data_IF_223165557056
#
_entry.id   IF_223165557056
#
_cell.length_a   1.000
_cell.length_b   1.000
_cell.length_c   1.000
_cell.angle_alpha   90.00
_cell.angle_beta   90.00
_cell.angle_gamma   90.00
#
_symmetry.space_group_name_H-M   'P 1'
#
loop_
_entity.id
_entity.type
_entity.pdbx_description
1 polymer ?
#
# COMPACT_ATOMS: atom_id res chain seq x y z
N UNK A 1 -22.28 6.30 2.34
CA UNK A 1 -21.67 6.66 0.71
C UNK A 1 -20.37 5.77 1.42
N UNK A 2 -19.73 4.58 2.14
CA UNK A 2 -18.85 4.04 1.94
C UNK A 2 -17.95 4.26 1.46
N UNK A 3 -16.80 5.59 1.95
CA UNK A 3 -15.65 5.70 1.32
C UNK A 3 -14.87 4.58 0.76
N UNK A 4 -15.34 4.02 -0.12
CA UNK A 4 -14.15 2.55 -1.25
C UNK A 4 -12.82 3.46 -1.28
N UNK A 5 -12.04 3.76 -0.37
CA UNK A 5 -10.87 3.92 -0.12
C UNK A 5 -10.04 2.51 -1.14
N UNK A 6 -10.22 2.65 -2.31
CA UNK A 6 -9.67 1.42 -3.31
C UNK A 6 -7.74 2.64 -3.50
N UNK A 7 -6.92 1.35 -2.97
CA UNK A 7 -6.08 1.80 -2.99
C UNK A 7 -5.20 1.08 -4.18
N UNK A 8 -4.05 1.56 -4.96
CA UNK A 8 -3.25 0.10 -4.94
C UNK A 8 -1.66 0.69 -4.88
N UNK A 9 -0.95 -0.47 -4.76
CA UNK A 9 0.34 -0.75 -4.10
C UNK A 9 1.38 -0.59 -5.08
N UNK A 10 2.21 -0.55 -5.01
CA UNK A 10 3.66 -1.04 -5.49
C UNK A 10 4.55 -1.25 -4.95
N UNK A 11 4.66 -2.45 -4.24
CA UNK A 11 5.83 -2.57 -3.26
C UNK A 11 7.19 -3.22 -4.10
N UNK A 12 8.11 -2.66 -2.87
CA UNK A 12 9.76 -3.07 -3.34
C UNK A 12 10.16 -3.99 -2.40
N UNK A 13 10.74 -5.18 -2.48
CA UNK A 13 11.69 -5.70 -2.26
C UNK A 13 12.78 -5.38 -1.90
N UNK A 14 13.98 -6.03 -1.07
CA UNK A 14 15.03 -6.14 -0.42
C UNK A 14 16.04 -6.89 -1.64
N UNK A 15 15.26 -8.00 -2.50
CA UNK A 15 15.69 -8.79 -3.43
C UNK A 15 14.64 -8.76 -4.71
N UNK A 16 14.99 -9.06 -6.15
CA UNK A 16 13.72 -9.15 -7.18
C UNK A 16 13.36 -7.80 -7.38
N UNK A 17 12.12 -7.79 -8.49
CA UNK A 17 11.38 -6.97 -8.58
C UNK A 17 10.13 -6.46 -8.34
N UNK A 18 9.88 -5.18 -8.25
CA UNK A 18 8.88 -4.87 -7.55
C UNK A 18 7.03 -5.32 -7.76
N UNK A 19 6.77 -5.59 -7.02
CA UNK A 19 5.10 -6.22 -7.48
C UNK A 19 3.89 -4.96 -7.25
N UNK A 20 3.19 -5.23 -7.81
CA UNK A 20 2.04 -4.07 -7.73
C UNK A 20 0.32 -4.87 -7.52
N UNK A 21 -0.32 -4.40 -6.62
CA UNK A 21 -1.52 -4.65 -6.40
C UNK A 21 -2.67 -3.62 -6.65
N UNK A 22 -3.49 -4.09 -7.39
CA UNK A 22 -4.37 -3.04 -7.98
C UNK A 22 -5.26 -2.77 -7.15
N UNK A 23 -5.97 -3.72 -6.03
CA UNK A 23 -7.00 -3.55 -5.35
C UNK A 23 -5.91 -3.49 -3.83
N UNK A 24 -6.24 -2.47 -3.10
CA UNK A 24 -5.61 -2.60 -1.46
C UNK A 24 -6.89 -2.01 -0.41
N UNK A 25 -7.21 -2.54 0.11
CA UNK A 25 -8.27 -1.78 0.64
C UNK A 25 -8.70 -1.48 1.94
N UNK A 26 -7.50 -1.98 2.56
CA UNK A 26 -6.54 -1.41 3.64
C UNK A 26 -5.22 -1.49 4.18
N UNK A 27 -4.83 -0.09 4.36
CA UNK A 27 -3.07 -0.46 4.08
C UNK A 27 -2.87 -1.06 5.32
N UNK A 28 -3.24 -1.49 6.36
CA UNK A 28 -2.79 -1.98 7.70
C UNK A 28 -2.95 -3.96 7.34
N UNK A 29 -4.17 -4.10 6.90
CA UNK A 29 -4.38 -5.26 6.41
C UNK A 29 -3.41 -5.95 5.40
N UNK A 30 -3.00 -4.81 4.59
CA UNK A 30 -2.28 -5.23 3.43
C UNK A 30 -0.65 -5.13 4.23
N UNK A 31 -0.31 -4.15 5.21
CA UNK A 31 0.79 -4.92 5.70
C UNK A 31 1.09 -5.85 6.35
N UNK A 32 -0.23 -6.42 7.27
CA UNK A 32 -0.22 -7.71 7.82
C UNK A 32 0.52 -9.04 6.69
N UNK A 33 -0.54 -8.84 5.34
CA UNK A 33 -0.22 -9.79 4.37
C UNK A 33 1.44 -9.66 3.95
N UNK A 34 1.45 -8.68 3.75
CA UNK A 34 3.31 -8.06 3.28
C UNK A 34 4.31 -8.69 4.34
N UNK A 35 4.06 -8.90 5.55
CA UNK A 35 5.03 -9.23 6.76
C UNK A 35 4.60 -10.86 6.68
N UNK A 36 3.74 -11.24 6.35
CA UNK A 36 3.24 -12.40 6.16
C UNK A 36 3.78 -13.18 5.08
N UNK A 37 3.80 -12.97 4.11
CA UNK A 37 3.82 -13.94 2.95
C UNK A 37 5.03 -13.01 1.82
N UNK A 38 5.65 -12.37 2.28
CA UNK A 38 6.55 -10.84 1.37
C UNK A 38 7.14 -10.64 2.53
N UNK A 39 8.36 -10.84 3.59
CA UNK A 39 8.41 -10.66 4.53
C UNK A 39 9.94 -9.67 4.12
N UNK A 40 10.39 -10.26 2.62
CA UNK A 40 11.61 -9.41 2.55
C UNK A 40 10.90 -7.72 1.84
N UNK A 41 10.38 -7.28 1.78
CA UNK A 41 9.73 -6.46 1.62
C UNK A 41 9.88 -4.73 2.52
N UNK A 42 10.82 -3.96 1.29
CA UNK A 42 11.60 -2.95 2.19
C UNK A 42 10.69 -1.79 1.88
N UNK A 43 9.81 -1.22 0.91
CA UNK A 43 8.34 -0.47 1.31
C UNK A 43 7.52 -0.64 0.41
N UNK A 44 6.35 0.20 0.37
CA UNK A 44 5.38 0.10 -0.54
C UNK A 44 4.87 1.66 -0.89
N UNK A 45 4.71 2.09 -2.19
CA UNK A 45 4.24 3.59 -3.09
C UNK A 45 2.50 3.26 -2.44
N UNK A 46 1.86 3.72 -2.52
CA UNK A 46 0.62 3.95 -2.45
C UNK A 46 0.00 4.87 -3.26
N UNK A 47 -0.89 4.78 -3.94
CA UNK A 47 -1.64 5.52 -5.13
C UNK A 47 -3.04 4.98 -4.96
N UNK A 48 -3.87 6.19 -5.57
CA UNK A 48 -5.42 6.36 -5.77
C UNK A 48 -5.54 5.50 -6.83
N UNK A 49 -6.14 4.45 -7.01
CA UNK A 49 -6.58 3.41 -7.69
C UNK A 49 -7.27 4.03 -8.92
N UNK A 50 -8.45 4.63 -8.76
CA UNK A 50 -8.95 5.39 -9.79
C UNK A 50 -7.96 6.29 -10.58
N UNK A 51 -7.28 7.37 -9.89
CA UNK A 51 -6.54 8.90 -10.60
C UNK A 51 -5.58 8.04 -10.49
N UNK A 52 -4.57 7.24 -10.39
CA UNK A 52 -3.06 6.99 -10.55
C UNK A 52 -2.25 7.83 -9.78
N UNK A 53 -2.96 8.83 -9.14
CA UNK A 53 -2.18 9.84 -8.59
C UNK A 53 -1.10 9.25 -7.47
N UNK A 54 0.26 9.42 -7.32
CA UNK A 54 0.70 9.24 -6.17
C UNK A 54 0.48 9.43 -4.81
N UNK A 55 0.43 8.88 -3.87
CA UNK A 55 -0.38 9.32 -1.98
C UNK A 55 0.58 9.28 -1.32
N UNK A 56 1.41 8.49 -1.37
CA UNK A 56 2.23 8.43 0.02
C UNK A 56 3.14 7.06 0.19
N UNK A 57 4.43 6.89 0.34
CA UNK A 57 5.01 5.77 0.65
C UNK A 57 5.46 5.83 2.22
N UNK A 58 5.31 4.18 2.38
CA UNK A 58 5.18 3.10 3.65
C UNK A 58 6.63 3.05 3.90
N UNK A 59 7.49 2.91 4.80
CA UNK A 59 8.24 1.68 4.97
C UNK A 59 7.99 0.84 5.74
N UNK A 60 8.75 -0.55 5.70
CA UNK A 60 8.50 -1.30 6.59
C UNK A 60 8.66 -1.34 8.28
N UNK A 61 8.24 -1.26 9.04
CA UNK A 61 8.05 -0.94 10.33
C UNK A 61 7.36 0.68 10.71
N UNK A 62 7.45 1.07 9.83
CA UNK A 62 6.56 2.96 10.67
C UNK A 62 5.54 2.29 10.63
N UNK A 63 4.62 2.93 11.46
CA UNK A 63 3.36 3.13 11.49
C UNK A 63 2.20 3.69 10.17
N UNK A 64 1.44 2.52 9.72
CA UNK A 64 0.83 2.14 8.75
C UNK A 64 -0.63 2.95 8.78
N UNK A 65 -1.38 3.80 8.86
CA UNK A 65 -2.75 4.12 9.28
C UNK A 65 -3.84 2.97 8.46
N UNK A 66 -5.26 2.97 8.91
CA UNK A 66 -5.96 1.89 8.15
C UNK A 66 -6.53 2.36 6.72
N UNK A 67 -6.86 3.28 6.85
CA UNK A 67 -7.02 4.49 5.62
C UNK A 67 -6.37 5.74 5.91
N UNK A 68 -5.91 6.45 4.63
CA UNK A 68 -5.85 7.55 4.51
C UNK A 68 -6.97 8.58 4.10
N UNK A 69 -6.39 9.78 4.11
CA UNK A 69 -7.29 10.89 3.63
C UNK A 69 -6.95 11.35 2.98
N UNK A 70 -7.59 11.12 1.51
CA UNK A 70 -7.50 11.52 -0.03
C UNK A 70 -7.89 13.05 0.13
N UNK A 71 -7.04 13.94 -0.49
CA UNK A 71 -7.32 15.10 -1.08
C UNK A 71 -8.90 15.22 -1.83
N UNK A 72 -9.84 16.32 -1.44
CA UNK A 72 -10.75 16.25 -2.20
C UNK A 72 -10.91 16.86 -3.24
#
# INVERSE_FOLDING_TARGET
MERKNDYSAVVFFNTGTPKRWNYVHKLTDFEKFLNEKHSDWKYMNIYNRRTKAYIQRFYKGNFIPHFLQLPS
#
